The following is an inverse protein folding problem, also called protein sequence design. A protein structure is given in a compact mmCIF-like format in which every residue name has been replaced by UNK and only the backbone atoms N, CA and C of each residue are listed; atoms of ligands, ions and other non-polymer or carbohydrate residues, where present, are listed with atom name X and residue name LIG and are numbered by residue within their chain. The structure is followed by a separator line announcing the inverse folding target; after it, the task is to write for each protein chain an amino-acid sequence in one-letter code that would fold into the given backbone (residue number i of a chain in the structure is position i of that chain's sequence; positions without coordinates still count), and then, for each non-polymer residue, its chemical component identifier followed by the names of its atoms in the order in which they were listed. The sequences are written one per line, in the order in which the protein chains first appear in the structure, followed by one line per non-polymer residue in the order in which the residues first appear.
data_IF_603795498571
#
_entry.id   IF_603795498571
#
_cell.length_a   1.000
_cell.length_b   1.000
_cell.length_c   1.000
_cell.angle_alpha   90.00
_cell.angle_beta   90.00
_cell.angle_gamma   90.00
#
_symmetry.space_group_name_H-M   'P 1'
#
loop_
_entity.id
_entity.type
_entity.pdbx_description
1 polymer ?
#
# COMPACT_ATOMS: atom_id res chain seq x y z
N UNK A 1 -50.84 -15.54 -10.42
CA UNK A 1 -50.70 -13.67 -9.86
C UNK A 1 -49.63 -14.24 -9.01
N UNK A 2 -49.44 -14.69 -7.72
CA UNK A 2 -48.57 -15.04 -7.06
C UNK A 2 -47.26 -15.69 -7.81
N UNK A 3 -47.27 -16.39 -8.67
CA UNK A 3 -45.99 -16.91 -8.85
C UNK A 3 -45.23 -15.85 -9.63
N UNK A 4 -46.09 -15.10 -10.77
CA UNK A 4 -45.10 -14.12 -11.68
C UNK A 4 -44.87 -12.82 -10.41
N UNK A 5 -45.26 -12.41 -9.38
CA UNK A 5 -44.86 -11.90 -8.21
C UNK A 5 -43.34 -12.28 -8.09
N UNK A 6 -43.50 -13.67 -7.15
CA UNK A 6 -42.31 -14.18 -6.49
C UNK A 6 -41.34 -14.35 -8.02
N UNK A 7 -41.49 -14.43 -8.95
CA UNK A 7 -40.00 -14.81 -10.74
C UNK A 7 -39.93 -13.32 -10.76
N UNK A 8 -40.65 -11.58 -10.52
CA UNK A 8 -40.59 -10.44 -10.47
C UNK A 8 -39.13 -10.06 -9.39
N UNK A 9 -39.60 -10.21 -8.17
CA UNK A 9 -39.31 -10.38 -6.71
C UNK A 9 -37.73 -10.90 -6.84
N UNK A 10 -37.64 -12.54 -7.28
CA UNK A 10 -36.19 -13.03 -7.39
C UNK A 10 -35.53 -12.37 -8.67
N UNK A 11 -35.92 -11.66 -10.13
CA UNK A 11 -35.30 -11.11 -10.87
C UNK A 11 -34.52 -10.01 -9.98
N UNK A 12 -35.50 -9.05 -9.68
CA UNK A 12 -35.09 -8.25 -9.41
C UNK A 12 -33.70 -8.26 -7.79
N UNK A 13 -34.01 -9.15 -7.39
CA UNK A 13 -32.50 -8.89 -6.21
C UNK A 13 -31.41 -9.83 -6.75
N UNK A 14 -31.62 -10.46 -8.21
CA UNK A 14 -30.30 -11.17 -9.04
C UNK A 14 -29.72 -10.06 -9.51
N UNK A 15 -30.21 -8.97 -10.15
CA UNK A 15 -29.75 -7.50 -10.79
C UNK A 15 -29.14 -7.36 -10.06
N UNK A 16 -29.42 -6.89 -8.50
CA UNK A 16 -29.07 -5.50 -8.10
C UNK A 16 -27.48 -6.51 -6.94
N UNK A 17 -27.70 -7.85 -7.05
CA UNK A 17 -26.27 -8.34 -6.73
C UNK A 17 -24.62 -8.43 -7.70
N UNK A 18 -25.89 -8.16 -8.69
CA UNK A 18 -24.81 -8.21 -10.38
C UNK A 18 -24.49 -6.87 -10.32
N UNK A 19 -25.12 -5.65 -9.95
CA UNK A 19 -24.69 -4.20 -10.42
C UNK A 19 -23.88 -4.05 -8.81
N UNK A 20 -23.76 -4.57 -7.68
CA UNK A 20 -23.07 -4.56 -6.78
C UNK A 20 -21.65 -4.89 -6.97
N UNK A 21 -21.70 -5.85 -7.38
CA UNK A 21 -20.75 -6.82 -7.91
C UNK A 21 -19.89 -5.69 -8.94
N UNK A 22 -20.54 -5.22 -9.88
CA UNK A 22 -19.87 -4.46 -11.23
C UNK A 22 -19.32 -2.81 -10.74
N UNK A 23 -19.87 -2.76 -9.08
CA UNK A 23 -20.02 -1.31 -8.87
C UNK A 23 -18.26 -1.49 -8.24
N UNK A 24 -18.36 -2.29 -7.57
CA UNK A 24 -17.08 -2.78 -6.64
C UNK A 24 -15.64 -3.16 -7.74
N UNK A 25 -15.82 -4.01 -8.56
CA UNK A 25 -15.02 -4.10 -9.88
C UNK A 25 -14.50 -2.94 -10.39
N UNK A 26 -15.75 -1.66 -10.77
CA UNK A 26 -15.19 -0.53 -11.03
C UNK A 26 -14.59 0.14 -10.27
N UNK A 27 -14.87 0.30 -9.15
CA UNK A 27 -14.01 0.94 -8.10
C UNK A 27 -12.54 0.51 -7.60
N UNK A 28 -12.48 -0.98 -7.69
CA UNK A 28 -11.18 -1.44 -8.27
C UNK A 28 -10.60 -0.91 -9.08
N UNK A 29 -10.92 -1.42 -10.41
CA UNK A 29 -10.25 -0.90 -11.16
C UNK A 29 -9.56 0.74 -11.05
N UNK A 30 -10.76 1.41 -11.13
CA UNK A 30 -10.42 3.03 -10.92
C UNK A 30 -9.36 3.55 -10.10
N UNK A 31 -9.73 2.99 -8.70
CA UNK A 31 -8.61 2.83 -7.61
C UNK A 31 -6.87 2.32 -8.15
N UNK A 32 -6.94 1.12 -8.91
CA UNK A 32 -5.57 0.70 -9.61
C UNK A 32 -5.16 2.01 -10.22
N UNK A 33 -5.85 1.95 -11.54
CA UNK A 33 -5.35 2.99 -12.51
C UNK A 33 -5.24 4.53 -11.77
N UNK A 34 -5.70 4.77 -10.73
CA UNK A 34 -5.02 6.10 -10.16
C UNK A 34 -4.04 5.70 -9.84
N UNK A 35 -3.55 4.68 -8.57
CA UNK A 35 -2.57 4.52 -7.86
C UNK A 35 -1.60 4.03 -9.33
N UNK A 36 -2.00 3.35 -9.99
CA UNK A 36 -0.90 2.49 -11.41
C UNK A 36 -0.42 4.16 -12.48
N UNK A 37 -1.35 5.00 -12.86
CA UNK A 37 -0.94 6.02 -13.46
C UNK A 37 -0.20 7.09 -13.40
N UNK A 38 -0.76 7.03 -11.37
CA UNK A 38 0.21 8.27 -10.85
C UNK A 38 1.54 7.68 -10.00
N UNK A 39 1.52 6.43 -10.05
CA UNK A 39 2.68 5.49 -9.45
C UNK A 39 3.83 5.30 -10.63
N UNK A 40 3.48 4.99 -11.43
CA UNK A 40 4.04 5.19 -12.81
C UNK A 40 5.08 6.46 -12.86
N UNK A 41 5.14 7.23 -12.78
CA UNK A 41 5.76 8.47 -12.63
C UNK A 41 6.44 8.98 -11.32
N UNK A 42 6.46 8.02 -10.34
CA UNK A 42 6.88 8.52 -8.88
C UNK A 42 7.80 7.24 -8.45
N UNK A 43 8.06 6.02 -9.57
CA UNK A 43 8.76 4.98 -8.88
C UNK A 43 10.43 5.84 -9.88
N UNK A 44 11.64 6.14 -8.47
CA UNK A 44 12.98 6.98 -8.96
C UNK A 44 14.07 5.90 -10.01
N UNK A 45 14.12 5.02 -9.73
CA UNK A 45 14.58 3.68 -10.53
C UNK A 45 14.12 3.84 -12.12
N UNK A 46 13.07 3.94 -11.91
CA UNK A 46 12.14 3.64 -13.45
C UNK A 46 12.46 5.68 -14.18
N UNK A 47 11.89 6.61 -13.02
CA UNK A 47 12.44 7.85 -13.40
C UNK A 47 13.73 8.23 -14.39
N UNK A 48 15.10 7.52 -13.14
CA UNK A 48 16.07 7.14 -13.40
C UNK A 48 16.27 6.51 -15.09
N UNK A 49 15.94 5.75 -15.49
CA UNK A 49 15.89 4.77 -16.73
C UNK A 49 15.48 5.65 -18.05
N UNK A 50 14.73 6.44 -17.59
CA UNK A 50 13.84 7.62 -18.77
C UNK A 50 15.11 8.42 -18.63
N UNK A 51 15.21 9.32 -17.87
CA UNK A 51 16.16 10.43 -17.87
C UNK A 51 17.35 9.57 -18.65
N UNK A 52 17.84 8.64 -18.26
CA UNK A 52 19.33 8.29 -18.86
C UNK A 52 19.07 7.74 -20.27
N UNK A 53 18.24 7.29 -20.47
CA UNK A 53 17.33 6.56 -21.83
C UNK A 53 17.39 7.96 -22.73
N UNK A 54 16.47 9.06 -22.34
CA UNK A 54 16.36 10.16 -22.74
C UNK A 54 17.50 10.83 -23.54
N UNK A 55 18.67 10.98 -22.36
CA UNK A 55 20.20 11.38 -22.27
C UNK A 55 20.66 10.84 -23.58
N UNK A 56 20.58 9.67 -23.20
CA UNK A 56 21.49 8.72 -24.38
C UNK A 56 21.08 8.52 -25.84
N UNK A 57 19.58 9.07 -25.89
CA UNK A 57 19.29 8.84 -27.20
C UNK A 57 20.12 10.83 -27.79
N UNK A 58 19.79 11.66 -26.84
CA UNK A 58 20.66 13.11 -27.46
C UNK A 58 22.26 12.59 -27.59
N UNK A 59 22.13 12.14 -26.94
CA UNK A 59 24.30 12.17 -26.82
C UNK A 59 24.26 11.19 -28.55
N UNK A 60 23.61 10.26 -28.61
CA UNK A 60 23.80 9.44 -30.00
C UNK A 60 23.49 10.53 -31.11
N UNK A 61 22.67 11.04 -31.57
CA UNK A 61 22.64 12.03 -31.80
C UNK A 61 23.66 12.95 -32.70
N UNK A 62 24.61 13.39 -31.26
CA UNK A 62 26.02 13.96 -31.30
C UNK A 62 27.03 13.06 -31.98
N UNK A 63 27.05 11.93 -31.87
CA UNK A 63 28.08 11.18 -32.05
C UNK A 63 27.91 10.66 -33.23
N UNK A 64 26.98 10.25 -33.77
CA UNK A 64 26.35 9.98 -35.23
C UNK A 64 26.47 11.22 -36.02
N UNK A 65 26.69 12.34 -35.43
CA UNK A 65 27.01 13.43 -36.52
C UNK A 65 28.87 13.49 -36.73
N UNK A 66 29.20 13.61 -35.45
CA UNK A 66 30.28 13.32 -35.59
C UNK A 66 31.07 12.26 -36.51
N UNK A 67 30.65 11.26 -36.20
CA UNK A 67 31.07 10.07 -36.95
C UNK A 67 30.83 9.79 -38.66
N UNK A 68 29.87 10.79 -38.88
CA UNK A 68 29.57 10.96 -40.41
C UNK A 68 30.63 12.27 -40.91
N UNK A 69 31.63 11.95 -41.52
CA UNK A 69 32.29 12.52 -42.56
C UNK A 69 32.18 13.44 -43.56
N UNK A 70 31.09 13.07 -43.92
CA UNK A 70 30.22 13.58 -45.09
C UNK A 70 29.60 15.21 -44.15
N UNK A 71 28.95 14.61 -43.33
CA UNK A 71 28.36 15.38 -42.73
C UNK A 71 29.22 16.79 -42.20
N UNK A 72 30.60 16.07 -40.80
CA UNK A 72 31.38 17.01 -40.91
C UNK A 72 31.97 18.14 -41.44
N UNK A 73 32.43 17.72 -42.91
CA UNK A 73 33.07 17.89 -43.71
C UNK A 73 32.05 19.41 -43.91
N UNK A 74 30.59 18.95 -43.83
CA UNK A 74 29.91 20.10 -44.50
C UNK A 74 29.65 21.10 -43.58
N UNK A 75 29.83 21.34 -42.37
CA UNK A 75 29.95 21.98 -41.10
C UNK A 75 31.24 22.62 -41.25
N UNK A 76 32.43 22.18 -41.51
CA UNK A 76 33.64 22.56 -41.45
C UNK A 76 33.79 23.22 -42.64
N UNK A 77 33.69 23.07 -43.79
CA UNK A 77 33.83 23.66 -44.81
C UNK A 77 33.14 24.63 -45.81
N UNK A 78 31.72 24.84 -45.56
CA UNK A 78 31.19 25.91 -46.12
C UNK A 78 30.67 26.61 -44.62
N UNK A 79 31.58 28.02 -44.83
CA UNK A 79 31.44 28.93 -43.80
C UNK A 79 30.59 29.81 -45.16
N UNK A 80 29.26 29.91 -44.79
CA UNK A 80 28.68 30.80 -45.38
C UNK A 80 28.06 30.59 -46.78
N UNK A 81 26.50 30.25 -46.29
CA UNK A 81 25.55 30.30 -47.65
C UNK A 81 25.68 28.93 -48.45
N UNK A 82 24.03 28.88 -48.62
CA UNK A 82 23.66 27.67 -49.30
C UNK A 82 23.73 26.26 -49.68
N UNK A 83 23.11 25.63 -48.82
CA UNK A 83 22.74 24.32 -49.42
C UNK A 83 20.72 24.34 -48.40
N UNK A 84 19.98 24.72 -48.66
CA UNK A 84 19.01 24.84 -47.89
C UNK A 84 18.32 23.57 -47.35
N UNK A 85 19.14 22.83 -47.78
CA UNK A 85 17.80 21.23 -46.48
C UNK A 85 18.55 21.09 -46.10
N UNK A 86 20.00 20.58 -45.82
CA UNK A 86 21.20 19.82 -44.72
C UNK A 86 20.90 21.04 -43.42
N UNK A 87 20.93 22.54 -43.44
CA UNK A 87 20.64 23.24 -42.41
C UNK A 87 19.55 22.87 -41.81
N UNK A 88 18.54 22.82 -42.74
CA UNK A 88 17.10 22.91 -41.95
C UNK A 88 16.81 21.45 -41.04
N UNK A 89 17.86 20.77 -41.45
CA UNK A 89 17.65 19.31 -40.70
C UNK A 89 18.68 19.59 -39.35
N UNK A 90 19.62 20.10 -39.76
CA UNK A 90 20.51 20.56 -38.56
C UNK A 90 20.10 21.10 -37.22
N UNK A 91 19.24 22.70 -37.57
CA UNK A 91 18.84 23.40 -36.80
C UNK A 91 17.69 22.81 -35.84
N UNK A 92 17.08 21.89 -36.87
CA UNK A 92 16.07 20.74 -35.93
C UNK A 92 16.24 19.87 -34.89
N UNK A 93 17.89 19.41 -34.67
CA UNK A 93 18.13 18.83 -33.71
C UNK A 93 18.06 19.37 -32.12
N UNK A 94 17.92 18.31 -31.80
CA UNK A 94 17.38 18.47 -30.18
C UNK A 94 18.33 18.60 -28.96
N UNK A 95 19.28 19.28 -29.57
CA UNK A 95 20.80 19.50 -28.62
C UNK A 95 21.37 20.59 -29.79
N UNK A 96 22.23 21.37 -28.85
CA UNK A 96 22.76 22.75 -29.21
C UNK A 96 24.30 22.19 -30.23
N UNK A 97 25.06 22.61 -31.13
CA UNK A 97 25.95 22.06 -31.85
C UNK A 97 26.57 23.22 -31.72
N UNK A 98 28.13 23.58 -31.79
CA UNK A 98 28.86 24.78 -31.62
C UNK A 98 30.30 24.24 -32.38
N UNK A 99 30.49 25.05 -34.03
CA UNK A 99 31.65 24.51 -34.75
C UNK A 99 32.64 25.43 -34.68
N UNK A 100 34.24 25.12 -33.71
CA UNK A 100 34.83 26.05 -33.81
C UNK A 100 36.02 25.56 -34.65
N UNK A 101 36.91 26.49 -35.42
CA UNK A 101 37.94 26.46 -36.32
C UNK A 101 39.52 26.99 -35.02
N UNK A 102 39.88 26.43 -35.26
CA UNK A 102 41.23 27.20 -34.39
C UNK A 102 41.92 27.57 -34.72
N UNK A 103 42.81 28.68 -34.98
CA UNK A 103 43.44 29.45 -35.59
C UNK A 103 45.04 28.70 -35.51
N UNK A 104 45.98 29.31 -35.78
CA UNK A 104 47.57 29.43 -35.52
C UNK A 104 48.28 29.18 -34.49
N UNK A 105 47.62 30.14 -33.60
CA UNK A 105 47.95 30.21 -32.10
C UNK A 105 46.82 29.56 -31.31
N UNK A 106 46.10 28.75 -31.74
CA UNK A 106 45.19 27.84 -31.13
C UNK A 106 43.95 28.54 -30.71
N UNK A 107 43.61 29.50 -31.06
CA UNK A 107 42.39 30.13 -30.48
C UNK A 107 41.72 29.91 -31.27
N UNK A 108 40.10 29.33 -30.35
CA UNK A 108 39.12 29.11 -31.34
C UNK A 108 37.98 29.69 -31.73
N UNK A 109 37.53 29.85 -33.51
CA UNK A 109 36.87 30.89 -33.89
C UNK A 109 35.60 30.07 -33.92
N UNK A 110 34.59 31.15 -33.89
CA UNK A 110 33.24 30.01 -34.10
C UNK A 110 33.16 29.96 -35.74
N UNK A 111 32.25 29.09 -36.53
CA UNK A 111 32.28 28.56 -37.79
C UNK A 111 30.87 28.39 -38.19
N UNK A 112 30.02 27.46 -36.82
CA UNK A 112 29.04 27.30 -37.26
C UNK A 112 27.84 27.08 -35.46
N UNK A 113 27.01 27.18 -35.74
CA UNK A 113 26.15 26.75 -34.48
C UNK A 113 24.61 26.55 -35.13
N UNK A 114 23.86 25.78 -34.29
CA UNK A 114 22.45 25.46 -35.15
C UNK A 114 21.32 26.07 -34.47
N UNK A 115 21.55 26.39 -32.94
CA UNK A 115 20.58 27.24 -32.21
C UNK A 115 21.77 28.44 -31.52
N UNK A 116 20.65 29.49 -31.13
CA UNK A 116 21.13 30.72 -30.23
C UNK A 116 20.85 30.73 -28.63
N UNK A 117 20.05 29.30 -28.06
CA UNK A 117 19.39 29.06 -27.18
C UNK A 117 20.23 28.93 -26.03
N UNK A 118 21.64 28.18 -26.67
CA UNK A 118 22.46 27.65 -25.90
C UNK A 118 23.96 29.43 -25.32
N UNK A 119 24.49 28.94 -24.26
CA UNK A 119 25.59 30.00 -24.91
C UNK A 119 26.67 29.27 -24.31
N UNK A 120 28.11 29.38 -25.18
CA UNK A 120 29.49 28.90 -24.96
C UNK A 120 30.47 29.43 -24.92
N UNK A 121 30.90 30.23 -23.70
CA UNK A 121 31.52 30.67 -22.73
C UNK A 121 33.26 30.20 -23.25
N UNK A 122 34.00 31.08 -22.66
CA UNK A 122 35.49 30.38 -22.93
C UNK A 122 35.97 29.01 -21.94
N UNK A 123 35.18 29.03 -21.00
CA UNK A 123 35.21 27.96 -19.73
C UNK A 123 35.24 26.39 -20.33
N UNK A 124 34.07 26.80 -21.55
CA UNK A 124 33.93 25.51 -22.24
C UNK A 124 34.25 25.10 -23.04
N UNK A 125 34.75 26.10 -23.75
CA UNK A 125 36.37 25.84 -24.85
C UNK A 125 37.60 25.28 -24.74
N UNK A 126 37.56 25.65 -23.54
CA UNK A 126 39.09 25.20 -22.87
C UNK A 126 39.31 23.55 -22.01
N UNK A 127 38.08 23.34 -21.74
CA UNK A 127 37.77 21.73 -21.72
C UNK A 127 38.57 20.53 -22.58
N UNK A 128 39.04 19.40 -22.40
CA UNK A 128 39.48 18.53 -23.26
C UNK A 128 38.51 17.88 -23.41
N UNK A 129 38.64 16.99 -24.62
CA UNK A 129 37.97 16.17 -25.09
C UNK A 129 37.17 15.45 -23.95
N UNK A 130 35.36 15.22 -24.31
CA UNK A 130 35.10 14.46 -23.09
C UNK A 130 33.49 14.68 -22.99
N UNK A 131 33.09 14.60 -22.07
CA UNK A 131 31.83 14.74 -21.19
C UNK A 131 31.19 15.37 -20.13
N UNK A 132 30.40 16.36 -19.64
CA UNK A 132 31.26 16.99 -18.55
C UNK A 132 29.38 17.53 -18.23
N UNK A 133 29.39 17.95 -17.27
CA UNK A 133 28.05 18.42 -16.48
C UNK A 133 27.71 19.92 -16.81
N UNK A 134 27.38 20.28 -17.35
CA UNK A 134 27.48 22.05 -17.42
C UNK A 134 26.44 22.69 -16.68
N UNK A 135 26.38 23.61 -15.80
CA UNK A 135 24.95 24.16 -15.17
C UNK A 135 25.47 25.74 -15.25
N UNK A 136 24.49 26.29 -16.18
CA UNK A 136 24.46 28.19 -16.31
C UNK A 136 22.63 28.68 -15.61
N UNK A 137 22.99 29.99 -15.67
CA UNK A 137 21.83 30.81 -15.79
C UNK A 137 20.62 30.08 -16.63
N UNK A 138 20.79 29.56 -17.69
CA UNK A 138 19.48 28.73 -18.48
C UNK A 138 18.72 27.60 -17.74
N UNK A 139 20.39 26.47 -16.89
CA UNK A 139 19.97 25.75 -16.64
C UNK A 139 20.87 24.61 -16.79
N UNK A 140 20.37 22.99 -16.87
CA UNK A 140 21.77 22.17 -16.72
C UNK A 140 21.43 21.26 -17.99
N UNK A 141 22.95 21.63 -18.38
CA UNK A 141 23.96 20.98 -19.73
C UNK A 141 23.76 19.89 -19.50
N UNK A 142 24.49 18.54 -20.60
CA UNK A 142 25.73 17.76 -20.42
C UNK A 142 26.27 18.73 -22.10
N UNK A 143 27.79 19.34 -21.84
CA UNK A 143 28.62 19.76 -22.67
C UNK A 143 29.27 17.94 -23.15
N UNK A 144 29.29 18.06 -24.01
CA UNK A 144 30.30 17.09 -25.48
C UNK A 144 31.09 18.04 -26.33
N UNK A 145 32.67 17.90 -25.52
CA UNK A 145 33.73 18.26 -26.57
C UNK A 145 34.43 17.26 -27.29
N UNK A 146 34.45 17.80 -29.20
CA UNK A 146 35.04 16.75 -29.70
C UNK A 146 35.87 17.41 -30.37
N UNK A 147 37.34 17.00 -30.61
CA UNK A 147 38.26 17.62 -31.53
C UNK A 147 38.81 16.75 -32.82
N UNK A 148 38.77 17.37 -33.84
CA UNK A 148 39.06 16.75 -35.26
C UNK A 148 39.41 17.50 -36.38
N UNK A 149 40.53 16.75 -37.08
CA UNK A 149 41.31 17.49 -37.52
C UNK A 149 40.51 17.51 -38.98
N UNK A 150 40.22 18.39 -40.46
CA UNK A 150 39.64 18.22 -41.40
C UNK A 150 40.99 19.43 -42.44
N UNK A 151 41.68 17.92 -43.36
CA UNK A 151 42.31 18.97 -44.06
C UNK A 151 43.87 19.77 -43.12
N UNK A 152 43.86 20.22 -42.96
CA UNK A 152 45.17 21.20 -42.62
C UNK A 152 44.36 21.84 -41.35
N UNK A 153 43.29 21.80 -41.23
CA UNK A 153 42.62 22.46 -40.05
C UNK A 153 42.04 21.86 -38.71
N UNK A 154 42.45 22.11 -37.70
CA UNK A 154 41.71 22.18 -36.58
C UNK A 154 40.29 22.66 -36.43
N UNK A 155 39.92 21.15 -36.24
CA UNK A 155 38.03 21.93 -35.67
C UNK A 155 37.46 21.38 -34.07
N UNK A 156 37.03 21.98 -33.27
CA UNK A 156 36.35 21.51 -32.52
C UNK A 156 34.77 21.88 -31.71
N UNK A 157 34.56 20.50 -31.83
CA UNK A 157 32.68 20.44 -32.14
C UNK A 157 32.46 20.73 -30.55
N UNK A 158 31.39 20.96 -30.49
CA UNK A 158 30.76 21.54 -29.30
C UNK A 158 29.37 20.77 -29.21
N UNK A 159 28.98 20.09 -28.25
CA UNK A 159 28.00 19.38 -28.24
C UNK A 159 27.01 20.34 -26.63
N UNK A 160 25.75 20.82 -26.78
CA UNK A 160 25.08 21.31 -25.37
C UNK A 160 24.04 20.19 -25.26
N UNK A 161 23.46 19.21 -24.39
CA UNK A 161 22.72 18.64 -24.62
C UNK A 161 21.50 19.43 -23.26
N UNK A 162 20.44 19.75 -23.71
CA UNK A 162 19.36 20.21 -22.65
C UNK A 162 18.93 18.96 -21.56
N UNK A 163 19.65 18.83 -20.44
CA UNK A 163 18.72 17.85 -19.52
C UNK A 163 17.80 18.79 -18.45
N UNK A 164 17.31 19.91 -18.42
CA UNK A 164 16.85 21.31 -17.74
C UNK A 164 16.92 22.41 -17.83
N UNK A 165 16.05 22.97 -18.17
CA UNK A 165 15.52 24.23 -18.37
C UNK A 165 15.38 25.10 -17.32
N UNK A 166 15.63 26.15 -16.91
CA UNK A 166 15.76 27.02 -15.37
C UNK A 166 15.31 28.57 -16.30
N UNK A 167 14.24 29.14 -15.88
CA UNK A 167 13.76 30.42 -16.07
C UNK A 167 13.95 31.52 -14.83
N UNK A 168 14.94 32.04 -14.80
CA UNK A 168 14.76 33.14 -13.71
C UNK A 168 13.52 33.46 -13.26
N UNK A 169 12.25 34.34 -14.17
CA UNK A 169 10.84 34.61 -14.06
C UNK A 169 10.27 33.54 -14.35
N UNK A 170 9.47 32.84 -13.42
CA UNK A 170 8.75 32.13 -13.36
C UNK A 170 7.15 32.80 -13.86
N UNK A 171 6.48 32.44 -15.17
CA UNK A 171 5.56 33.10 -15.47
C UNK A 171 4.38 31.69 -15.83
N UNK A 172 2.99 31.58 -16.12
CA UNK A 172 2.46 30.12 -16.89
C UNK A 172 2.73 29.90 -18.00
N UNK A 173 3.62 30.45 -18.93
CA UNK A 173 4.09 30.36 -20.15
C UNK A 173 5.77 29.47 -20.18
N UNK A 174 5.95 30.26 -18.86
CA UNK A 174 7.70 30.06 -18.54
C UNK A 174 7.96 29.57 -17.35
N UNK A 175 8.26 28.15 -17.43
CA UNK A 175 8.24 26.87 -16.28
C UNK A 175 9.31 26.23 -16.51
N UNK A 176 10.51 26.20 -15.05
CA UNK A 176 11.41 25.62 -15.15
C UNK A 176 11.23 23.94 -14.92
N UNK A 177 11.79 23.56 -15.93
CA UNK A 177 11.35 21.86 -16.11
C UNK A 177 12.52 20.65 -16.99
N UNK A 178 12.27 19.86 -16.78
CA UNK A 178 13.11 18.66 -16.91
C UNK A 178 12.71 18.48 -19.20
N UNK A 179 13.90 18.81 -19.92
CA UNK A 179 13.71 19.06 -20.85
C UNK A 179 13.00 17.46 -21.81
N UNK A 180 12.00 17.95 -22.48
CA UNK A 180 11.04 16.51 -22.85
C UNK A 180 10.03 16.45 -21.92
N UNK A 181 10.13 16.38 -20.59
CA UNK A 181 9.50 16.02 -19.28
C UNK A 181 9.23 16.97 -18.65
N UNK A 182 7.86 17.93 -19.13
CA UNK A 182 7.25 18.95 -18.21
C UNK A 182 6.68 18.41 -16.48
N UNK A 183 6.04 17.61 -16.81
CA UNK A 183 5.40 16.79 -15.42
C UNK A 183 6.47 16.26 -14.44
N UNK A 184 7.95 16.05 -14.72
CA UNK A 184 8.74 15.55 -13.38
C UNK A 184 9.40 16.16 -12.98
N UNK A 185 8.91 18.27 -13.43
CA UNK A 185 9.30 18.97 -12.89
C UNK A 185 8.59 19.21 -11.20
N UNK A 186 7.54 18.66 -11.38
CA UNK A 186 6.49 18.66 -10.28
C UNK A 186 6.58 17.43 -9.06
N UNK A 187 7.59 16.65 -9.69
CA UNK A 187 8.09 15.39 -8.88
C UNK A 187 9.20 15.24 -8.55
N UNK A 188 10.70 15.59 -9.35
CA UNK A 188 11.67 15.59 -8.99
C UNK A 188 12.27 16.96 -8.78
N UNK A 189 12.84 17.67 -8.48
CA UNK A 189 14.05 18.44 -8.57
C UNK A 189 15.64 17.78 -8.74
N UNK A 190 15.82 19.16 -9.15
CA UNK A 190 17.48 18.26 -9.11
C UNK A 190 18.41 18.88 -7.89
N UNK A 191 19.11 17.94 -7.61
CA UNK A 191 20.03 18.42 -5.94
C UNK A 191 21.33 17.57 -6.49
N UNK A 192 22.18 18.23 -5.26
CA UNK A 192 23.72 17.25 -5.10
C UNK A 192 23.87 15.91 -4.42
N UNK A 193 22.35 16.01 -4.19
CA UNK A 193 22.39 14.36 -3.64
C UNK A 193 20.77 13.53 -3.97
N UNK A 194 20.97 11.82 -3.42
CA UNK A 194 19.77 11.75 -4.57
C UNK A 194 19.89 10.48 -5.31
N UNK A 195 19.20 10.22 -6.19
CA UNK A 195 19.53 8.80 -7.03
C UNK A 195 20.38 9.48 -8.63
N UNK A 196 21.42 9.14 -8.58
CA UNK A 196 22.47 9.77 -10.03
C UNK A 196 21.60 8.85 -11.35
N UNK A 197 21.70 9.93 -12.31
CA UNK A 197 21.27 9.71 -13.73
C UNK A 197 23.01 10.10 -13.99
N UNK A 198 23.31 8.81 -14.87
CA UNK A 198 24.49 8.34 -15.57
C UNK A 198 24.55 9.26 -17.09
N UNK A 199 25.86 9.12 -17.58
CA UNK A 199 25.48 9.35 -19.22
C UNK A 199 25.98 8.08 -19.69
N UNK A 200 26.33 8.32 -21.09
CA UNK A 200 26.68 7.01 -21.77
C UNK A 200 28.08 6.48 -21.74
N UNK A 201 28.78 7.37 -21.33
CA UNK A 201 30.20 6.96 -20.27
C UNK A 201 30.39 6.32 -19.07
N UNK A 202 29.03 6.58 -18.79
CA UNK A 202 29.06 5.89 -17.14
C UNK A 202 29.41 6.45 -16.16
N UNK A 203 29.52 8.45 -16.15
CA UNK A 203 29.77 9.30 -15.25
C UNK A 203 28.66 10.02 -14.87
N UNK A 204 28.38 10.59 -13.58
CA UNK A 204 27.25 11.18 -12.76
C UNK A 204 27.46 12.55 -13.67
N UNK A 205 26.16 12.58 -14.08
CA UNK A 205 25.58 13.83 -14.88
C UNK A 205 25.17 14.66 -14.17
N UNK A 206 24.02 14.08 -13.21
CA UNK A 206 23.49 15.04 -11.90
C UNK A 206 22.56 13.51 -11.08
N UNK A 207 21.81 14.52 -9.88
CA UNK A 207 21.13 13.72 -8.97
C UNK A 207 19.81 14.15 -9.59
N UNK A 208 18.70 13.42 -9.15
CA UNK A 208 17.55 13.45 -8.72
C UNK A 208 16.97 13.46 -7.43
N UNK A 209 16.16 14.20 -6.86
CA UNK A 209 15.55 13.91 -5.68
C UNK A 209 13.57 14.27 -5.46
N UNK A 210 13.33 13.56 -4.71
CA UNK A 210 11.40 13.66 -4.88
C UNK A 210 11.42 14.54 -4.21
N UNK A 211 10.53 15.49 -4.54
CA UNK A 211 9.70 16.43 -4.58
C UNK A 211 8.69 16.41 -3.29
N UNK A 212 8.34 16.31 -2.07
CA UNK A 212 7.36 16.31 -1.47
C UNK A 212 6.23 17.28 -1.39
N UNK A 213 5.25 16.91 -2.64
CA UNK A 213 4.40 17.84 -3.52
C UNK A 213 2.86 17.36 -2.65
N UNK A 214 2.13 18.32 -1.94
CA UNK A 214 0.69 17.89 -0.78
C UNK A 214 -0.44 17.14 -1.89
N UNK A 215 -0.05 17.64 -3.22
CA UNK A 215 -1.10 17.98 -4.39
C UNK A 215 -1.43 15.93 -4.02
N UNK A 216 -0.05 14.97 -4.44
CA UNK A 216 0.22 13.51 -4.64
C UNK A 216 -0.35 12.73 -3.15
N UNK A 217 -0.43 13.80 -1.90
CA UNK A 217 -1.21 12.95 -0.98
C UNK A 217 -2.23 12.71 -0.97
N UNK A 218 -3.17 14.23 -1.66
CA UNK A 218 -4.71 13.38 -1.88
C UNK A 218 -5.08 12.86 -2.73
N UNK A 219 -4.16 12.75 -4.13
CA UNK A 219 -4.58 11.95 -4.73
C UNK A 219 -4.50 10.36 -4.44
N UNK A 220 -3.39 10.07 -3.85
CA UNK A 220 -3.25 8.64 -2.74
C UNK A 220 -3.74 8.28 -2.11
N UNK A 221 -4.78 9.66 -1.37
CA UNK A 221 -5.77 9.05 -0.67
C UNK A 221 -7.25 8.89 -1.33
N UNK A 222 -7.47 9.50 -1.99
CA UNK A 222 -8.36 9.44 -2.63
C UNK A 222 -8.33 7.82 -3.58
N UNK A 223 -7.41 7.43 -3.82
CA UNK A 223 -7.28 6.13 -4.35
C UNK A 223 -7.63 4.63 -3.01
N UNK A 224 -6.86 5.46 -1.90
CA UNK A 224 -7.27 4.26 -0.61
C UNK A 224 -8.37 4.17 -0.13
N UNK A 225 -9.59 5.49 -0.03
CA UNK A 225 -10.69 5.15 0.15
C UNK A 225 -11.39 4.58 -0.86
N UNK A 226 -11.53 4.94 -2.18
CA UNK A 226 -12.06 4.68 -3.28
C UNK A 226 -11.62 2.43 -3.17
N UNK A 227 -10.50 2.35 -3.01
CA UNK A 227 -10.10 0.90 -2.37
C UNK A 227 -11.18 0.22 -0.72
N UNK A 228 -10.72 1.08 -0.20
CA UNK A 228 -11.53 0.77 0.82
C UNK A 228 -12.95 0.72 0.77
N UNK A 229 -13.91 1.63 0.10
CA UNK A 229 -15.41 1.96 -0.36
C UNK A 229 -15.38 0.20 -0.99
N UNK A 230 -14.37 0.05 -2.01
CA UNK A 230 -14.78 -1.14 -2.95
C UNK A 230 -15.00 -2.25 -2.30
N UNK A 231 -13.61 -2.76 -1.01
CA UNK A 231 -13.79 -3.58 -0.22
C UNK A 231 -14.77 -3.71 0.23
N UNK A 232 -15.31 -2.86 1.63
CA UNK A 232 -16.24 -3.02 2.41
C UNK A 232 -18.01 -2.82 1.47
N UNK A 233 -17.58 -3.24 0.42
CA UNK A 233 -18.78 -3.36 -1.02
C UNK A 233 -18.53 -4.73 -1.35
N UNK A 234 -17.71 -5.53 -1.84
CA UNK A 234 -17.21 -7.04 -1.78
C UNK A 234 -17.52 -7.52 -0.25
N UNK A 235 -17.24 -7.08 0.82
CA UNK A 235 -17.37 -8.44 2.10
C UNK A 235 -18.69 -7.83 2.81
N UNK A 236 -19.65 -7.40 1.59
CA UNK A 236 -21.04 -7.03 2.50
C UNK A 236 -21.78 -8.04 1.19
N UNK A 237 -21.19 -8.11 0.05
CA UNK A 237 -21.62 -9.12 -0.86
C UNK A 237 -21.15 -10.47 -0.36
N UNK A 238 -20.21 -10.80 0.00
CA UNK A 238 -19.45 -11.60 0.49
C UNK A 238 -20.63 -12.85 1.67
N UNK A 239 -20.91 -11.58 2.78
CA UNK A 239 -21.66 -11.80 3.94
C UNK A 239 -22.89 -12.27 3.25
N UNK A 240 -23.50 -11.61 2.57
CA UNK A 240 -24.93 -11.89 1.70
C UNK A 240 -24.86 -12.79 1.11
N UNK A 241 -23.77 -13.18 0.44
CA UNK A 241 -23.83 -14.73 -0.40
C UNK A 241 -23.77 -15.89 0.44
N UNK A 242 -22.74 -15.86 1.51
CA UNK A 242 -22.90 -16.71 2.88
C UNK A 242 -24.21 -17.17 3.46
N UNK A 243 -24.51 -16.08 4.00
CA UNK A 243 -26.07 -16.35 4.49
C UNK A 243 -26.98 -16.88 3.94
N UNK A 244 -26.67 -16.37 2.36
CA UNK A 244 -27.64 -17.19 1.46
C UNK A 244 -27.32 -18.97 1.60
N UNK A 245 -25.97 -19.31 1.37
CA UNK A 245 -25.55 -20.42 1.03
C UNK A 245 -25.91 -21.39 2.67
N UNK A 246 -26.03 -20.65 3.77
CA UNK A 246 -26.27 -20.81 4.74
C UNK A 246 -27.26 -21.45 4.99
N UNK A 247 -28.31 -20.47 4.26
CA UNK A 247 -29.63 -20.65 4.65
C UNK A 247 -30.18 -21.62 3.65
N UNK A 248 -29.60 -22.37 2.32
CA UNK A 248 -29.86 -22.83 1.21
C UNK A 248 -29.10 -24.55 1.43
N UNK A 249 -28.03 -24.29 2.41
CA UNK A 249 -27.37 -25.79 2.34
C UNK A 249 -26.84 -25.97 4.28
N UNK A 250 -27.78 -25.05 5.01
CA UNK A 250 -27.21 -25.34 6.54
C UNK A 250 -26.31 -24.76 7.26
N UNK A 251 -26.41 -24.16 8.46
CA UNK A 251 -25.61 -23.14 9.16
C UNK A 251 -24.32 -23.49 9.20
N UNK A 252 -23.90 -24.91 9.59
CA UNK A 252 -22.45 -25.41 9.88
C UNK A 252 -21.78 -25.80 8.55
N UNK A 253 -22.62 -25.67 7.26
CA UNK A 253 -21.78 -25.54 6.18
C UNK A 253 -21.55 -24.48 6.17
N UNK A 254 -22.48 -23.65 5.80
CA UNK A 254 -22.20 -21.63 5.41
C UNK A 254 -21.21 -20.68 6.29
N UNK A 255 -20.90 -21.56 7.82
CA UNK A 255 -19.93 -21.25 8.75
C UNK A 255 -18.98 -21.55 8.71
N UNK A 256 -18.30 -23.07 7.58
CA UNK A 256 -17.17 -23.47 7.54
C UNK A 256 -16.78 -22.75 6.24
N UNK A 257 -17.77 -22.90 5.09
CA UNK A 257 -17.31 -21.60 3.86
C UNK A 257 -16.78 -20.68 4.53
N UNK A 258 -17.57 -19.92 5.90
CA UNK A 258 -17.24 -18.47 5.67
C UNK A 258 -15.50 -18.92 6.64
N UNK A 259 -15.58 -19.21 7.56
CA UNK A 259 -14.23 -19.52 7.98
C UNK A 259 -12.92 -19.82 7.09
N UNK A 260 -13.34 -20.60 6.11
CA UNK A 260 -12.05 -20.93 4.93
C UNK A 260 -12.07 -19.87 3.80
N UNK A 261 -13.10 -19.03 3.80
CA UNK A 261 -12.60 -17.74 2.87
C UNK A 261 -12.29 -16.87 3.84
N UNK A 262 -12.52 -16.57 5.25
CA UNK A 262 -11.93 -15.17 5.73
C UNK A 262 -10.18 -15.80 6.08
N UNK A 263 -9.84 -17.03 6.36
CA UNK A 263 -9.04 -17.64 6.83
C UNK A 263 -7.88 -17.62 6.13
N UNK A 264 -8.21 -18.16 4.67
CA UNK A 264 -7.75 -18.22 3.47
C UNK A 264 -7.59 -16.56 2.94
N UNK A 265 -8.64 -16.11 2.76
CA UNK A 265 -8.06 -14.39 3.01
C UNK A 265 -6.90 -14.39 3.56
N UNK A 266 -7.02 -14.41 5.44
CA UNK A 266 -5.89 -13.38 5.86
C UNK A 266 -4.50 -14.37 5.52
N UNK A 267 -4.22 -15.82 5.64
CA UNK A 267 -3.42 -16.51 4.71
C UNK A 267 -2.26 -15.55 4.28
N UNK A 268 -3.40 -15.33 2.56
CA UNK A 268 -3.06 -15.03 1.71
C UNK A 268 -2.54 -13.56 1.70
N UNK A 269 -3.16 -12.74 2.52
CA UNK A 269 -2.72 -11.37 2.71
C UNK A 269 -0.91 -11.27 3.76
N UNK A 270 -1.08 -12.38 4.20
CA UNK A 270 0.28 -11.92 4.65
C UNK A 270 1.59 -12.79 3.82
N UNK A 271 1.14 -13.09 2.73
CA UNK A 271 2.33 -13.83 1.60
C UNK A 271 1.90 -12.93 0.24
N UNK A 272 1.05 -12.22 0.19
CA UNK A 272 0.69 -11.82 -1.20
C UNK A 272 0.43 -10.03 -0.83
N UNK A 273 1.50 -9.57 -1.34
CA UNK A 273 0.71 -7.57 -1.84
C UNK A 273 -0.39 -7.32 -2.48
N UNK A 274 -0.78 -8.58 -3.15
CA UNK A 274 -2.30 -8.07 -3.90
C UNK A 274 -3.74 -8.39 -2.73
N UNK A 275 -4.61 -7.99 -2.92
CA UNK A 275 -5.23 -6.70 -3.24
C UNK A 275 -4.35 -5.85 -2.92
N UNK A 276 -4.57 -5.73 -1.44
CA UNK A 276 -3.83 -4.14 -1.08
C UNK A 276 -2.49 -4.97 -0.08
N UNK A 277 -1.11 -4.01 -0.62
CA UNK A 277 -0.12 -4.28 -0.16
C UNK A 277 -0.01 -3.42 1.35
N UNK A 278 -0.33 -3.94 2.20
CA UNK A 278 -0.82 -3.42 3.56
C UNK A 278 1.00 -2.89 4.20
N UNK A 279 1.85 -3.48 4.02
CA UNK A 279 3.23 -3.13 4.37
C UNK A 279 3.39 -1.66 3.79
N UNK A 280 2.93 -0.82 2.98
CA UNK A 280 3.19 0.38 2.60
C UNK A 280 2.68 1.53 3.44
N UNK A 281 1.65 0.82 4.66
CA UNK A 281 1.07 1.92 6.06
C UNK A 281 1.99 1.86 7.23
N UNK A 282 1.80 3.20 7.28
CA UNK A 282 3.09 2.96 9.18
C UNK A 282 2.27 2.21 10.08
N UNK A 283 0.73 1.38 10.15
CA UNK A 283 -0.04 0.97 10.70
C UNK A 283 0.36 -0.60 10.80
N UNK A 284 1.03 -1.01 9.75
CA UNK A 284 1.32 -2.37 9.27
C UNK A 284 2.63 -2.36 9.79
N UNK A 285 3.18 -1.21 10.34
CA UNK A 285 4.97 -1.66 10.53
C UNK A 285 5.04 -2.37 11.66
N UNK A 286 5.73 -3.48 11.97
CA UNK A 286 6.10 -4.77 13.03
C UNK A 286 6.92 -4.00 13.93
N UNK A 287 7.41 -2.01 13.73
CA UNK A 287 8.42 -1.48 14.61
C UNK A 287 7.23 -0.66 15.75
N UNK A 288 5.92 -0.75 15.62
CA UNK A 288 4.90 0.38 15.80
C UNK A 288 4.77 -0.50 17.31
N UNK A 289 4.27 -1.87 17.27
CA UNK A 289 3.90 -2.78 17.98
C UNK A 289 4.36 -4.18 17.51
N UNK A 290 5.05 -4.67 18.85
CA UNK A 290 5.52 -6.09 19.32
C UNK A 290 5.02 -7.33 18.18
N UNK A 291 6.02 -7.71 18.09
CA UNK A 291 5.39 -9.18 16.95
C UNK A 291 4.94 -10.15 17.67
N UNK A 292 3.71 -11.04 17.34
CA UNK A 292 3.43 -11.88 17.63
C UNK A 292 3.07 -12.80 16.24
N UNK A 293 3.08 -14.51 16.55
CA UNK A 293 2.98 -15.03 14.83
C UNK A 293 1.92 -15.07 14.43
N UNK A 294 0.95 -14.13 15.27
CA UNK A 294 -0.48 -14.17 14.65
C UNK A 294 -0.96 -12.26 14.66
N UNK A 295 0.03 -11.69 15.40
CA UNK A 295 -0.32 -10.33 15.00
C UNK A 295 0.87 -9.81 14.87
N UNK A 296 1.38 -9.49 13.54
CA UNK A 296 2.47 -8.90 13.05
C UNK A 296 3.16 -7.40 13.60
N UNK A 297 1.77 -6.72 13.32
CA UNK A 297 1.72 -5.14 13.63
C UNK A 297 0.89 -4.72 14.00
N UNK A 298 0.20 -3.83 14.58
CA UNK A 298 -0.95 -2.97 15.33
C UNK A 298 -2.22 -3.09 14.07
N UNK A 299 -1.76 -2.87 13.08
CA UNK A 299 -2.40 -3.09 11.65
C UNK A 299 -3.40 -4.22 11.76
N UNK A 300 -2.54 -5.27 11.88
CA UNK A 300 -2.92 -7.16 12.01
C UNK A 300 -3.93 -7.36 12.96
N UNK A 301 -3.40 -6.34 14.03
CA UNK A 301 -4.19 -6.79 15.40
C UNK A 301 -5.86 -6.36 14.90
N UNK A 302 -5.92 -5.15 14.83
CA UNK A 302 -7.29 -4.30 14.40
C UNK A 302 -8.12 -5.43 13.36
N UNK A 303 -7.32 -5.88 11.83
CA UNK A 303 -7.79 -6.36 11.32
C UNK A 303 -8.45 -8.00 11.68
N UNK A 304 -7.61 -8.65 12.62
CA UNK A 304 -8.11 -9.75 13.77
C UNK A 304 -9.38 -9.62 14.02
N UNK A 305 -9.46 -8.41 14.86
CA UNK A 305 -10.59 -8.10 15.73
C UNK A 305 -11.48 -7.82 15.09
N UNK A 306 -11.66 -7.17 13.64
CA UNK A 306 -13.06 -7.07 13.07
C UNK A 306 -13.04 -8.46 12.24
N UNK A 307 -12.70 -9.03 12.03
CA UNK A 307 -12.38 -10.59 11.70
C UNK A 307 -13.51 -11.68 12.49
N UNK A 308 -12.70 -11.35 14.04
CA UNK A 308 -13.53 -11.78 15.19
C UNK A 308 -15.06 -11.83 15.21
N UNK A 309 -14.88 -10.02 15.13
CA UNK A 309 -16.21 -9.46 15.49
C UNK A 309 -17.05 -9.87 14.43
N UNK A 310 -16.87 -10.34 13.14
CA UNK A 310 -17.49 -10.24 11.83
C UNK A 310 -17.98 -11.93 12.29
N UNK A 311 -16.99 -13.24 12.55
CA UNK A 311 -17.14 -14.35 13.02
C UNK A 311 -18.63 -14.39 13.85
N UNK A 312 -18.12 -14.28 14.99
CA UNK A 312 -19.20 -13.92 15.96
C UNK A 312 -20.54 -13.15 16.35
N UNK A 313 -20.51 -11.96 15.12
CA UNK A 313 -21.82 -11.64 14.62
C UNK A 313 -22.58 -12.45 13.95
N UNK A 314 -21.49 -13.11 12.49
CA UNK A 314 -22.22 -14.33 11.53
C UNK A 314 -22.71 -15.18 12.36
N UNK A 315 -22.42 -15.83 13.22
CA UNK A 315 -22.79 -16.80 14.31
C UNK A 315 -24.28 -16.57 15.02
N UNK A 316 -24.22 -15.41 16.06
CA UNK A 316 -25.45 -14.84 16.33
C UNK A 316 -26.43 -14.82 15.29
N UNK A 317 -26.07 -14.12 14.18
CA UNK A 317 -27.75 -13.80 12.93
C UNK A 317 -27.85 -14.76 12.79
N UNK A 318 -26.90 -15.51 12.28
CA UNK A 318 -27.48 -16.49 11.49
C UNK A 318 -27.85 -17.85 11.93
N UNK A 319 -27.28 -18.55 13.21
CA UNK A 319 -27.81 -19.37 14.16
C UNK A 319 -29.17 -19.35 14.12
N UNK A 320 -30.03 -18.47 14.64
CA UNK A 320 -31.17 -18.62 14.81
C UNK A 320 -32.22 -19.04 13.49
N UNK A 321 -31.70 -18.23 12.52
CA UNK A 321 -32.24 -18.15 11.17
C UNK A 321 -32.55 -19.68 10.18
N UNK A 322 -31.69 -20.55 10.95
CA UNK A 322 -31.16 -21.56 10.31
C UNK A 322 -32.29 -22.80 11.09
N UNK A 323 -32.98 -22.54 12.03
CA UNK A 323 -33.47 -23.53 13.01
C UNK A 323 -34.73 -23.95 12.46
N UNK A 324 -34.59 -23.90 11.31
CA UNK A 324 -36.16 -24.97 11.07
C UNK A 324 -35.84 -26.15 10.34
N UNK A 325 -34.61 -26.49 11.08
CA UNK A 325 -33.92 -27.75 10.41
C UNK A 325 -33.47 -28.19 12.15
N UNK A 326 -33.85 -29.90 12.51
CA UNK A 326 -33.40 -30.56 14.07
C UNK A 326 -32.34 -30.62 13.52
N UNK A 327 -31.44 -30.64 14.97
CA UNK A 327 -30.32 -30.62 15.16
C UNK A 327 -30.18 -32.18 14.58
N UNK A 328 -29.11 -32.62 13.68
CA UNK A 328 -28.98 -33.51 12.91
C UNK A 328 -28.94 -34.51 14.14
N UNK A 329 -29.51 -35.89 14.32
CA UNK A 329 -29.24 -37.02 15.00
C UNK A 329 -27.87 -37.15 15.40
N UNK A 330 -26.75 -37.36 14.54
CA UNK A 330 -25.28 -37.33 14.73
C UNK A 330 -24.73 -36.29 15.66
N UNK A 331 -25.29 -35.00 15.27
CA UNK A 331 -24.46 -33.81 16.00
C UNK A 331 -24.88 -33.71 17.92
N UNK A 332 -26.07 -34.35 17.94
CA UNK A 332 -26.53 -34.42 19.46
C UNK A 332 -26.12 -35.56 20.15
N UNK A 333 -25.64 -36.23 19.23
CA UNK A 333 -24.64 -37.50 19.78
C UNK A 333 -23.38 -37.46 20.47
N UNK A 334 -22.95 -36.25 19.66
CA UNK A 334 -21.23 -35.44 20.44
C UNK A 334 -21.52 -33.96 21.29
N UNK A 335 -22.94 -33.36 21.99
CA UNK A 335 -23.42 -32.63 22.53
C UNK A 335 -22.56 -32.25 23.77
N UNK A 336 -22.17 -33.24 24.59
CA UNK A 336 -21.20 -33.03 25.70
C UNK A 336 -19.96 -33.05 25.03
N UNK A 337 -18.94 -33.49 24.35
CA UNK A 337 -18.17 -33.06 23.56
C UNK A 337 -17.82 -31.80 23.28
N UNK A 338 -18.71 -31.01 22.15
CA UNK A 338 -18.60 -29.79 22.05
C UNK A 338 -18.99 -28.91 23.48
N UNK A 339 -19.63 -29.54 24.26
CA UNK A 339 -19.65 -28.39 25.25
C UNK A 339 -18.59 -28.50 26.42
N UNK A 340 -17.66 -29.55 26.14
CA UNK A 340 -16.41 -29.46 26.99
C UNK A 340 -15.42 -28.63 26.18
N UNK A 341 -15.51 -29.10 24.81
CA UNK A 341 -14.25 -28.38 23.84
C UNK A 341 -14.83 -26.67 24.00
N UNK A 342 -15.95 -26.23 24.07
CA UNK A 342 -16.07 -25.02 23.80
C UNK A 342 -15.94 -24.23 25.21
N UNK A 343 -15.94 -24.92 26.38
CA UNK A 343 -15.04 -24.98 27.81
C UNK A 343 -13.82 -24.67 27.80
N UNK A 344 -13.12 -25.40 26.77
CA UNK A 344 -11.59 -25.54 26.86
C UNK A 344 -11.61 -24.24 26.20
N UNK A 345 -11.88 -23.83 25.08
CA UNK A 345 -11.45 -22.93 24.21
C UNK A 345 -11.82 -21.79 24.98
N UNK A 346 -12.74 -21.33 25.35
CA UNK A 346 -12.83 -20.17 25.91
C UNK A 346 -11.87 -19.79 26.85
N UNK A 347 -11.90 -21.13 28.02
CA UNK A 347 -10.25 -20.71 28.98
C UNK A 347 -9.45 -20.10 28.02
N UNK A 348 -8.70 -20.66 26.82
CA UNK A 348 -7.44 -20.83 26.03
C UNK A 348 -7.64 -19.49 25.36
N UNK A 349 -8.81 -19.05 25.07
CA UNK A 349 -8.98 -18.12 24.88
C UNK A 349 -9.12 -16.87 25.25
N UNK A 350 -9.66 -16.55 26.54
CA UNK A 350 -9.47 -15.61 27.95
C UNK A 350 -8.06 -15.27 27.93
N UNK A 351 -7.35 -16.52 28.67
CA UNK A 351 -5.65 -16.65 28.93
C UNK A 351 -5.18 -15.81 27.85
N UNK A 352 -5.06 -15.81 26.36
CA UNK A 352 -4.73 -15.38 25.19
C UNK A 352 -5.06 -13.90 24.91
N UNK A 353 -6.28 -13.49 25.23
CA UNK A 353 -6.93 -12.47 25.42
C UNK A 353 -6.52 -11.55 26.53
N UNK A 354 -5.49 -11.79 27.30
CA UNK A 354 -5.23 -10.68 27.97
C UNK A 354 -3.79 -10.69 28.23
N UNK A 355 -3.06 -11.81 27.60
CA UNK A 355 -1.75 -11.58 27.11
C UNK A 355 -1.89 -10.64 26.30
N UNK A 356 -2.31 -10.51 25.05
CA UNK A 356 -2.31 -9.42 23.99
C UNK A 356 -2.65 -7.86 24.75
N UNK A 357 -3.58 -8.30 25.52
CA UNK A 357 -3.90 -6.69 26.45
C UNK A 357 -2.41 -6.30 26.74
N UNK A 358 -1.62 -7.16 27.37
CA UNK A 358 -0.61 -7.29 28.14
C UNK A 358 0.89 -6.63 27.48
N UNK A 359 1.02 -7.41 26.01
CA UNK A 359 1.57 -6.81 25.23
C UNK A 359 1.95 -5.23 24.81
N UNK A 360 0.26 -4.97 24.40
CA UNK A 360 -0.32 -4.11 23.73
C UNK A 360 0.24 -2.49 24.73
N UNK A 361 0.06 -2.68 26.00
CA UNK A 361 0.52 -1.66 26.76
C UNK A 361 1.81 -2.00 27.29
N UNK A 362 2.73 -3.33 27.44
CA UNK A 362 4.16 -3.69 27.90
C UNK A 362 5.19 -3.25 25.92
N UNK A 363 4.99 -4.08 25.16
CA UNK A 363 5.59 -4.42 24.32
C UNK A 363 5.30 -3.31 22.95
N UNK A 364 4.23 -2.12 23.11
CA UNK A 364 3.97 -1.32 22.13
C UNK A 364 5.24 0.01 22.58
N UNK A 365 5.51 0.97 21.08
CA UNK A 365 6.26 1.81 21.30
C UNK A 365 5.24 2.95 21.43
N UNK A 366 3.48 2.85 21.81
CA UNK A 366 2.68 3.65 21.48
C UNK A 366 2.49 3.93 23.33
N UNK A 367 2.61 5.32 23.39
CA UNK A 367 2.26 6.02 24.84
C UNK A 367 0.89 5.74 25.41
N UNK A 368 0.68 4.93 26.05
CA UNK A 368 -0.90 5.23 27.22
C UNK A 368 -1.03 6.19 27.89
N UNK A 369 -0.13 7.38 27.95
CA UNK A 369 -0.15 8.48 28.89
C UNK A 369 -1.11 9.25 28.80
N UNK A 370 -2.24 9.25 29.49
CA UNK A 370 -3.41 10.04 29.68
C UNK A 370 -3.76 11.02 30.37
N UNK A 371 -2.60 11.40 31.26
CA UNK A 371 -2.28 12.98 31.89
C UNK A 371 -1.72 14.10 30.44
N UNK A 372 -1.57 13.61 29.77
CA UNK A 372 -1.61 14.67 28.40
C UNK A 372 -2.41 14.12 27.23
N UNK A 373 -3.47 14.05 27.70
CA UNK A 373 -4.59 14.15 26.08
C UNK A 373 -4.15 14.60 24.59
N UNK A 374 -3.86 16.30 25.31
CA UNK A 374 -3.61 16.96 23.89
C UNK A 374 -2.34 16.64 23.01
N UNK A 375 -1.54 15.82 23.74
CA UNK A 375 -0.23 15.91 23.48
C UNK A 375 -0.14 13.53 22.38
N UNK A 376 -1.62 13.33 23.14
CA UNK A 376 -1.90 11.54 22.39
C UNK A 376 -1.86 11.66 21.15
N UNK A 377 -0.65 10.56 20.37
CA UNK A 377 -0.68 9.93 19.11
C UNK A 377 -2.11 9.35 18.34
N UNK A 378 -1.46 9.60 16.89
CA UNK A 378 -2.89 8.98 16.37
C UNK A 378 -3.18 7.18 16.77
N UNK A 379 -1.80 6.37 16.96
CA UNK A 379 -2.02 5.41 17.25
C UNK A 379 -2.48 5.12 18.53
N UNK A 380 -2.28 5.90 19.54
CA UNK A 380 -3.09 5.80 21.05
C UNK A 380 -4.24 5.38 20.79
N UNK A 381 -5.07 6.72 19.97
CA UNK A 381 -6.29 6.65 19.85
C UNK A 381 -6.80 5.15 18.74
N UNK A 382 -5.97 4.54 18.17
CA UNK A 382 -6.17 3.32 17.10
C UNK A 382 -6.45 2.34 18.53
N UNK A 383 -5.09 2.14 19.43
CA UNK A 383 -5.24 1.08 20.42
C UNK A 383 -6.42 1.33 21.28
N UNK A 384 -7.02 2.29 21.80
CA UNK A 384 -8.15 2.31 22.18
C UNK A 384 -9.52 1.81 22.27
N UNK A 385 -9.61 2.26 20.35
CA UNK A 385 -10.45 1.63 19.22
C UNK A 385 -10.76 0.14 19.65
N UNK A 386 -9.00 -0.04 19.33
CA UNK A 386 -8.72 -1.60 19.31
C UNK A 386 -9.03 -2.50 20.68
N UNK A 387 -8.95 -1.80 22.05
CA UNK A 387 -9.49 -2.47 22.89
C UNK A 387 -10.69 -2.28 23.37
N UNK A 388 -11.85 -1.86 22.90
CA UNK A 388 -13.11 -1.24 22.85
C UNK A 388 -13.74 -2.64 22.14
N UNK A 389 -13.39 -2.48 20.47
CA UNK A 389 -13.89 -3.39 19.98
C UNK A 389 -13.29 -5.25 20.53
N UNK A 390 -12.32 -5.19 20.55
CA UNK A 390 -11.55 -6.45 21.53
C UNK A 390 -12.50 -6.93 22.53
N UNK A 391 -12.78 -6.19 23.70
CA UNK A 391 -13.84 -6.04 24.91
C UNK A 391 -14.95 -6.93 24.44
N UNK A 392 -15.43 -6.22 23.08
CA UNK A 392 -16.47 -6.57 22.57
C UNK A 392 -16.89 -7.77 21.70
N UNK A 393 -15.88 -8.06 21.46
CA UNK A 393 -15.62 -9.44 21.09
C UNK A 393 -15.32 -10.70 22.17
N UNK A 394 -14.92 -10.27 22.94
CA UNK A 394 -14.76 -11.34 24.26
C UNK A 394 -15.78 -11.34 24.89
N UNK A 395 -16.88 -10.23 25.23
CA UNK A 395 -18.19 -11.02 26.07
C UNK A 395 -18.99 -11.70 25.01
N UNK A 396 -19.10 -11.25 23.62
CA UNK A 396 -19.30 -12.21 22.50
C UNK A 396 -19.01 -13.75 22.78
N UNK A 397 -17.86 -13.89 22.67
CA UNK A 397 -16.89 -15.33 22.50
C UNK A 397 -17.25 -15.74 23.99
N UNK A 398 -17.48 -15.16 25.21
CA UNK A 398 -17.88 -16.06 26.25
C UNK A 398 -19.29 -16.65 25.81
N UNK A 399 -20.22 -15.52 25.82
CA UNK A 399 -21.51 -15.92 25.62
C UNK A 399 -22.23 -17.22 24.84
N UNK A 400 -20.84 -17.16 23.58
CA UNK A 400 -21.19 -17.97 22.32
C UNK A 400 -20.63 -19.52 23.06
N UNK A 401 -19.52 -19.50 23.66
CA UNK A 401 -18.85 -21.04 24.23
C UNK A 401 -19.44 -21.31 25.25
N UNK A 402 -20.34 -20.45 26.68
CA UNK A 402 -21.06 -20.87 27.33
C UNK A 402 -22.14 -21.55 27.19
N UNK A 403 -22.86 -21.28 26.01
CA UNK A 403 -24.21 -21.84 25.14
C UNK A 403 -24.25 -23.16 25.41
N UNK A 404 -23.29 -23.34 24.58
CA UNK A 404 -23.58 -25.44 24.75
C UNK A 404 -23.57 -25.67 26.15
N UNK A 405 -22.92 -25.33 26.74
CA UNK A 405 -22.54 -26.20 28.19
C UNK A 405 -24.25 -26.30 28.97
N UNK A 406 -24.64 -24.61 28.83
CA UNK A 406 -26.32 -24.74 29.45
C UNK A 406 -27.26 -25.35 28.71
N UNK A 407 -27.21 -25.62 27.27
CA UNK A 407 -27.78 -26.35 26.76
C UNK A 407 -28.12 -27.94 26.87
N UNK A 408 -26.71 -28.58 27.42
CA UNK A 408 -26.39 -30.05 27.51
C UNK A 408 -26.84 -30.31 29.12
N UNK A 409 -26.85 -29.34 29.64
CA UNK A 409 -26.76 -28.92 31.40
C UNK A 409 -26.19 -29.42 32.23
N UNK A 410 -24.80 -29.18 31.65
CA UNK A 410 -23.88 -29.71 32.42
C UNK A 410 -23.97 -28.61 33.68
N UNK A 411 -23.58 -29.28 35.10
CA UNK A 411 -23.72 -28.66 35.93
C UNK A 411 -22.91 -27.72 36.39
N UNK A 412 -23.16 -26.52 37.39
CA UNK A 412 -22.47 -25.18 37.57
C UNK A 412 -20.71 -25.92 38.00
N UNK A 413 -20.51 -26.88 38.83
CA UNK A 413 -19.52 -27.65 39.49
C UNK A 413 -19.05 -27.71 38.56
N UNK A 414 -19.39 -28.43 37.54
CA UNK A 414 -18.74 -29.27 36.30
C UNK A 414 -17.78 -28.61 35.75
N UNK A 415 -18.87 -27.25 34.99
CA UNK A 415 -17.77 -26.47 34.48
C UNK A 415 -16.98 -25.71 35.51
N UNK A 416 -16.94 -25.18 36.53
CA UNK A 416 -15.96 -24.63 37.62
C UNK A 416 -14.57 -25.40 37.11
N UNK A 417 -14.76 -27.08 37.21
CA UNK A 417 -13.92 -27.59 36.93
C UNK A 417 -13.18 -27.90 35.66
N UNK A 418 -14.12 -28.33 34.80
CA UNK A 418 -13.35 -27.68 33.33
C UNK A 418 -12.60 -26.58 33.29
N UNK A 419 -13.27 -25.69 33.47
CA UNK A 419 -12.11 -23.93 33.24
C UNK A 419 -10.92 -24.14 34.20
N UNK A 420 -10.84 -24.50 35.90
CA UNK A 420 -9.97 -24.68 36.61
C UNK A 420 -8.89 -26.03 35.78
N UNK A 421 -9.26 -26.80 35.75
CA UNK A 421 -8.33 -27.65 34.88
C UNK A 421 -7.58 -27.83 33.84
N UNK A 422 -8.50 -26.23 32.91
CA UNK A 422 -8.10 -26.07 31.65
C UNK A 422 -6.75 -25.21 31.86
N UNK A 423 -7.22 -24.29 33.10
CA UNK A 423 -6.47 -23.04 33.32
C UNK A 423 -5.18 -23.54 34.25
N UNK A 424 -5.24 -24.32 34.60
CA UNK A 424 -4.21 -25.12 35.29
C UNK A 424 -2.70 -25.49 34.54
N UNK A 425 -3.96 -26.41 33.39
CA UNK A 425 -2.72 -27.33 32.32
C UNK A 425 -1.84 -26.16 31.59
N UNK A 426 -3.00 -25.00 31.09
CA UNK A 426 -2.06 -24.04 30.39
C UNK A 426 -1.09 -23.37 31.28
N UNK A 427 -1.56 -23.04 32.48
CA UNK A 427 -0.57 -22.27 33.53
C UNK A 427 0.81 -23.00 33.18
N UNK A 428 0.65 -24.42 33.54
CA UNK A 428 1.50 -25.08 33.73
C UNK A 428 2.70 -25.66 32.53
N UNK A 429 1.91 -25.42 31.15
CA UNK A 429 2.43 -25.89 30.19
C UNK A 429 3.34 -24.85 29.23
N UNK A 430 2.84 -23.42 29.44
CA UNK A 430 2.64 -22.38 28.57
C UNK A 430 2.77 -21.09 29.22
N UNK A 431 3.23 -21.11 30.71
CA UNK A 431 3.49 -19.10 31.72
C UNK A 431 4.85 -19.85 31.81
N UNK A 432 5.32 -18.27 31.95
CA UNK A 432 6.69 -18.12 32.72
C UNK A 432 6.15 -17.11 33.59
N UNK A 433 7.48 -17.04 34.74
CA UNK A 433 7.19 -16.97 35.90
C UNK A 433 6.71 -15.17 35.79
N UNK A 434 6.62 -14.46 34.78
CA UNK A 434 5.82 -13.07 34.79
C UNK A 434 4.58 -13.33 34.57
N UNK A 435 4.13 -14.76 33.75
CA UNK A 435 2.76 -14.38 33.22
C UNK A 435 1.63 -15.25 33.97
N UNK A 436 2.28 -16.11 34.91
CA UNK A 436 1.57 -17.23 35.43
C UNK A 436 0.83 -16.83 36.98
N UNK A 437 0.57 -15.65 37.19
CA UNK A 437 -0.16 -14.89 37.90
C UNK A 437 -0.91 -14.56 37.04
N UNK A 438 -1.00 -13.91 36.45
CA UNK A 438 -1.39 -12.87 35.56
C UNK A 438 -2.85 -14.03 34.75
N UNK A 439 -2.40 -15.40 34.27
CA UNK A 439 -2.80 -16.41 33.70
C UNK A 439 -4.10 -17.29 34.87
N UNK A 440 -3.41 -17.10 35.94
CA UNK A 440 -4.37 -17.50 36.95
C UNK A 440 -5.50 -16.96 37.38
N UNK A 441 -5.27 -15.61 37.73
CA UNK A 441 -6.52 -14.78 37.91
C UNK A 441 -7.22 -14.20 36.64
N UNK A 442 -6.76 -14.54 35.52
CA UNK A 442 -7.63 -14.42 34.45
C UNK A 442 -8.52 -15.91 34.75
N UNK A 443 -8.18 -17.11 34.92
CA UNK A 443 -8.87 -18.29 34.97
C UNK A 443 -9.66 -18.09 36.18
N UNK A 444 -9.49 -17.67 37.14
CA UNK A 444 -10.53 -17.09 38.21
C UNK A 444 -11.68 -16.12 37.62
N UNK A 445 -11.14 -15.29 36.63
CA UNK A 445 -12.30 -14.54 36.23
C UNK A 445 -13.08 -15.19 35.53
N UNK A 446 -12.83 -16.28 34.34
CA UNK A 446 -13.34 -16.90 33.53
C UNK A 446 -14.36 -17.94 34.67
N UNK A 447 -13.95 -18.31 36.12
CA UNK A 447 -14.75 -19.22 36.76
C UNK A 447 -16.22 -17.67 37.49
N UNK A 448 -15.44 -17.07 37.64
CA UNK A 448 -16.72 -15.80 38.27
C UNK A 448 -17.72 -14.91 37.19
N UNK A 449 -17.25 -14.96 35.80
CA UNK A 449 -18.12 -14.83 34.86
C UNK A 449 -18.89 -15.85 34.68
N UNK A 450 -18.31 -17.03 34.70
CA UNK A 450 -19.22 -18.47 34.39
C UNK A 450 -20.67 -18.42 35.60
N UNK A 451 -20.31 -18.26 36.68
CA UNK A 451 -21.34 -17.56 37.63
C UNK A 451 -22.36 -16.40 37.17
N UNK A 452 -21.57 -15.77 36.77
CA UNK A 452 -22.59 -14.22 36.53
C UNK A 452 -23.61 -14.44 35.51
N UNK A 453 -23.18 -15.35 34.60
CA UNK A 453 -24.03 -15.69 33.32
C UNK A 453 -24.55 -16.59 34.03
N UNK A 454 -24.73 -17.67 34.57
CA UNK A 454 -25.45 -18.39 35.32
C UNK A 454 -26.82 -18.16 36.00
N UNK A 455 -26.44 -16.89 36.72
CA UNK A 455 -27.55 -16.08 37.44
C UNK A 455 -28.52 -15.38 36.62
N UNK A 456 -27.55 -14.26 35.31
CA UNK A 456 -28.26 -13.82 34.53
C UNK A 456 -28.74 -14.30 33.29
N UNK A 457 -28.50 -15.85 33.40
CA UNK A 457 -29.62 -16.42 31.97
C UNK A 457 -31.15 -16.34 31.50
N UNK A 458 -31.43 -15.96 32.88
CA UNK A 458 -32.89 -16.50 32.59
C UNK A 458 -34.16 -15.34 32.46
N UNK A 459 -33.40 -13.72 32.42
CA UNK A 459 -33.56 -12.51 31.96
C UNK A 459 -33.10 -12.37 30.31
N UNK A 460 -31.72 -12.77 30.32
CA UNK A 460 -30.83 -12.87 28.83
C UNK A 460 -31.36 -13.61 27.98
N UNK A 461 -31.95 -14.40 27.98
CA UNK A 461 -32.81 -15.73 27.10
C UNK A 461 -33.63 -14.89 26.07
N UNK A 462 -34.74 -14.17 26.77
CA UNK A 462 -35.48 -12.67 26.14
C UNK A 462 -34.36 -11.67 25.38
N UNK A 463 -33.88 -10.98 26.02
CA UNK A 463 -32.88 -9.90 25.43
C UNK A 463 -31.81 -10.29 24.31
N UNK A 464 -31.32 -11.68 24.58
CA UNK A 464 -30.30 -12.11 23.65
C UNK A 464 -30.81 -12.76 22.25
N UNK A 465 -32.00 -12.95 21.88
CA UNK A 465 -32.91 -13.33 21.11
C UNK A 465 -33.97 -11.90 20.81
N UNK A 466 -33.69 -10.77 21.24
CA UNK A 466 -34.65 -9.69 21.05
C UNK A 466 -34.16 -8.57 21.05
N UNK A 467 -32.52 -8.25 21.45
CA UNK A 467 -32.30 -7.01 21.87
C UNK A 467 -31.29 -6.31 20.63
N UNK A 468 -31.69 -4.84 19.95
CA UNK A 468 -30.95 -4.50 19.04
C UNK A 468 -29.76 -3.47 19.83
N UNK A 469 -29.58 -3.72 20.90
CA UNK A 469 -28.90 -2.91 21.45
C UNK A 469 -27.34 -3.73 21.83
N UNK A 470 -27.32 -5.09 21.54
CA UNK A 470 -26.66 -5.61 21.07
C UNK A 470 -25.95 -5.93 19.58
N UNK A 471 -26.34 -5.11 18.65
CA UNK A 471 -26.20 -5.53 17.52
C UNK A 471 -24.29 -4.90 17.10
#
# INVERSE_FOLDING_TARGET
MAETIKRGNRFSKITKWKLWLAIAVVLSIASFVISHYFAYNANSSRVKSVLEHSLAKKENVFYNLIGDKDKVSQLTVKSGLADNTTNLEIEKLPIGIFVYKLNDIGNPLLVFWNNSHEDVNESILKKDDGAYPLSNNKGLFEQINHTLKVGTSTYKIVGLIPIYWQYPQSSNLLKSQFDGYPKLGQRYKISGTGVPIVNKTGQVAYYIEKTDSDSFAKLDTISLVLKVISLLIALALLNNYIRRFAIRYGFYKGLSLFLTIVLGARLLSYYFAFPFDFRVYELFDPLIYATTWLHRSLGDLVVNLFLLWWITSFIKINFPLVKRAPLTRKLWRYKYVIAIVALVFLTVATIEFVRLVESLVTDSQISFNVTNFFAMDKYTVVCFVALGIFMWCYVRLCYLCLWPARLVSISYFQRIIIIAATGVIVGALFSNADTILSDFLTTIWVIVFSVIYDKSWNGFRKDFVASPIFL
#
